data_IF_373867487296
#
_entry.id   IF_373867487296
#
_cell.length_a   1.000
_cell.length_b   1.000
_cell.length_c   1.000
_cell.angle_alpha   90.00
_cell.angle_beta   90.00
_cell.angle_gamma   90.00
#
_symmetry.space_group_name_H-M   'P 1'
#
loop_
_entity.id
_entity.type
_entity.pdbx_description
1 polymer ?
#
# COMPACT_ATOMS: atom_id res chain seq x y z
N UNK A 1 14.18 -13.17 -1.25
CA UNK A 1 12.90 -14.08 -0.82
C UNK A 1 11.53 -14.10 -1.26
N UNK A 2 11.27 -15.15 -1.12
CA UNK A 2 9.76 -15.10 -1.99
C UNK A 2 8.55 -14.24 -1.79
N UNK A 3 8.17 -14.06 -2.19
CA UNK A 3 6.29 -13.61 -1.88
C UNK A 3 5.60 -14.95 -1.54
N UNK A 4 4.49 -14.60 -0.73
CA UNK A 4 3.50 -15.95 -0.52
C UNK A 4 2.23 -15.25 -1.09
N UNK A 5 2.18 -14.38 -2.16
CA UNK A 5 1.37 -14.36 -2.95
C UNK A 5 1.48 -15.11 -4.28
N UNK A 6 0.51 -15.61 -4.46
CA UNK A 6 0.50 -16.78 -5.80
C UNK A 6 0.02 -16.49 -7.29
N UNK A 7 0.33 -15.18 -7.05
CA UNK A 7 0.23 -13.96 -8.46
C UNK A 7 1.01 -14.66 -9.56
N UNK A 8 1.21 -15.11 -10.57
CA UNK A 8 1.98 -14.38 -11.62
C UNK A 8 2.74 -12.91 -11.79
N UNK A 9 3.51 -12.88 -12.65
CA UNK A 9 4.16 -11.89 -12.38
C UNK A 9 3.89 -10.77 -13.51
N UNK A 10 3.38 -11.42 -14.70
CA UNK A 10 1.73 -11.07 -15.06
C UNK A 10 0.91 -10.36 -14.85
N UNK A 11 0.19 -11.10 -13.90
CA UNK A 11 -0.61 -10.77 -12.76
C UNK A 11 -0.36 -9.38 -12.26
N UNK A 12 0.39 -9.40 -11.33
CA UNK A 12 1.15 -8.68 -11.36
C UNK A 12 1.00 -7.28 -11.53
N UNK A 13 1.98 -7.65 -12.71
CA UNK A 13 2.38 -5.80 -13.33
C UNK A 13 0.71 -5.71 -14.32
N UNK A 14 -0.39 -6.37 -14.24
CA UNK A 14 -1.36 -6.02 -15.13
C UNK A 14 -2.71 -5.34 -13.91
N UNK A 15 -2.39 -5.67 -12.43
CA UNK A 15 -3.20 -5.35 -11.29
C UNK A 15 -2.47 -3.96 -10.99
N UNK A 16 -1.40 -3.73 -11.22
CA UNK A 16 -0.51 -2.35 -10.86
C UNK A 16 -1.10 -1.68 -12.09
N UNK A 17 -1.47 -1.85 -13.19
CA UNK A 17 -1.60 -0.91 -14.41
C UNK A 17 -3.10 -0.66 -14.01
N UNK A 18 -3.98 -1.42 -13.65
CA UNK A 18 -5.66 -1.07 -13.31
C UNK A 18 -5.74 -0.15 -12.32
N UNK A 19 -5.07 -0.83 -11.28
CA UNK A 19 -5.47 0.04 -10.13
C UNK A 19 -4.83 1.63 -10.37
N UNK A 20 -3.69 1.71 -10.73
CA UNK A 20 -2.85 2.58 -10.77
C UNK A 20 -3.94 4.01 -11.49
N UNK A 21 -4.45 3.24 -13.05
CA UNK A 21 -5.41 3.94 -13.76
C UNK A 21 -6.61 4.53 -12.84
N UNK A 22 -7.28 3.52 -12.21
CA UNK A 22 -8.40 4.03 -11.75
C UNK A 22 -8.57 4.92 -10.51
N UNK A 23 -6.71 4.82 -9.65
CA UNK A 23 -6.97 5.26 -8.91
C UNK A 23 -5.97 7.20 -9.00
N UNK A 24 -4.81 7.10 -10.12
CA UNK A 24 -4.54 7.89 -10.21
C UNK A 24 -3.88 8.58 -9.40
N UNK A 25 -3.29 10.21 -8.88
CA UNK A 25 -2.56 10.74 -7.66
C UNK A 25 -2.69 9.98 -6.91
N UNK A 26 -3.76 8.94 -6.21
CA UNK A 26 -3.97 8.49 -5.03
C UNK A 26 -2.54 7.22 -5.17
N UNK A 27 -2.55 6.34 -6.03
CA UNK A 27 -2.01 5.74 -6.21
C UNK A 27 -0.17 5.92 -6.29
N UNK A 28 0.18 6.99 -6.73
CA UNK A 28 1.58 8.12 -6.54
C UNK A 28 1.50 8.32 -5.10
N UNK A 29 0.81 9.06 -4.39
CA UNK A 29 0.88 9.45 -3.33
C UNK A 29 1.38 8.17 -2.26
N UNK A 30 0.38 7.41 -2.15
CA UNK A 30 0.82 6.54 -1.22
C UNK A 30 1.79 5.44 -1.69
N UNK A 31 2.59 5.03 -2.68
CA UNK A 31 3.82 4.54 -3.52
C UNK A 31 5.14 5.62 -2.87
N UNK A 32 4.63 6.61 -2.80
CA UNK A 32 5.93 7.98 -2.58
C UNK A 32 5.62 7.79 -0.67
N UNK A 33 4.85 7.51 -0.40
CA UNK A 33 4.58 7.38 1.18
C UNK A 33 5.15 6.16 1.56
N UNK A 34 5.05 5.02 0.77
CA UNK A 34 5.94 4.39 1.18
C UNK A 34 7.28 3.85 1.09
N UNK A 35 7.48 4.19 -0.11
CA UNK A 35 9.13 4.34 -0.29
C UNK A 35 9.99 4.82 0.80
N UNK A 36 8.85 6.14 0.76
CA UNK A 36 9.85 7.21 2.35
C UNK A 36 10.04 6.64 3.63
N UNK A 37 8.98 5.74 3.97
CA UNK A 37 9.29 4.99 5.10
C UNK A 37 10.25 4.22 4.72
N UNK A 38 9.22 3.12 3.95
CA UNK A 38 10.53 1.68 4.15
C UNK A 38 10.03 1.21 4.60
N UNK A 39 9.01 0.29 5.27
CA UNK A 39 8.69 -0.22 6.36
C UNK A 39 9.45 -2.03 6.27
N UNK A 40 9.86 -2.20 5.29
CA UNK A 40 10.49 -3.31 5.15
C UNK A 40 12.07 -3.22 4.72
N UNK A 41 12.75 -1.96 4.98
CA UNK A 41 13.83 -1.83 4.15
C UNK A 41 14.28 -2.17 2.76
N UNK A 42 13.55 -2.57 1.74
CA UNK A 42 13.60 -2.30 0.72
C UNK A 42 13.76 -1.06 -0.51
N UNK A 43 14.14 -0.11 -0.10
CA UNK A 43 13.79 1.05 -0.55
C UNK A 43 15.82 1.41 -0.77
N UNK A 44 16.33 0.83 -1.52
CA UNK A 44 17.47 1.74 -2.23
C UNK A 44 17.70 2.61 -2.82
N UNK A 45 17.18 3.69 -2.93
CA UNK A 45 16.77 5.28 -3.09
C UNK A 45 17.18 5.30 -5.09
N UNK A 46 17.04 3.87 -5.77
CA UNK A 46 16.99 4.04 -7.09
C UNK A 46 16.27 3.38 -7.59
N UNK A 47 14.93 3.03 -6.94
CA UNK A 47 13.80 2.31 -7.64
C UNK A 47 12.51 2.71 -6.95
N UNK A 48 12.08 3.94 -7.21
CA UNK A 48 10.67 4.58 -6.30
C UNK A 48 9.00 3.91 -6.80
N UNK A 49 9.26 2.63 -7.26
CA UNK A 49 8.42 1.95 -7.38
C UNK A 49 8.36 0.59 -6.62
N UNK A 50 9.31 0.39 -5.92
CA UNK A 50 9.44 -0.43 -4.88
C UNK A 50 8.28 -1.59 -3.99
N UNK A 51 7.39 0.26 -3.58
CA UNK A 51 6.12 -0.54 -3.12
C UNK A 51 4.67 -0.47 -3.91
N UNK A 52 4.90 -0.25 -5.00
CA UNK A 52 3.87 -0.09 -5.98
C UNK A 52 3.18 -1.16 -5.89
N UNK A 53 3.62 -2.59 -6.11
CA UNK A 53 2.39 -3.82 -5.71
C UNK A 53 2.29 -3.95 -4.68
N UNK A 54 2.62 -3.77 -3.26
CA UNK A 54 1.61 -3.64 -1.96
C UNK A 54 0.68 -2.11 -2.14
N UNK A 55 0.96 -1.46 -2.94
CA UNK A 55 -0.30 -0.99 -3.19
C UNK A 55 -1.36 -0.62 -3.72
N UNK A 56 -1.40 -1.78 -4.65
CA UNK A 56 -2.07 -2.30 -5.60
C UNK A 56 -3.32 -2.91 -4.93
N UNK A 57 -2.52 -3.63 -3.82
CA UNK A 57 -3.38 -4.49 -3.12
C UNK A 57 -3.76 -4.16 -2.09
N UNK A 58 -3.42 -2.61 -1.59
CA UNK A 58 -3.53 -2.23 -0.73
C UNK A 58 -4.99 -1.03 -0.75
N UNK A 59 -5.13 -0.60 -2.02
CA UNK A 59 -6.03 0.13 -2.05
C UNK A 59 -7.36 0.38 -2.14
N UNK A 60 -7.49 -0.85 -3.15
CA UNK A 60 -8.51 -1.62 -3.21
C UNK A 60 -9.27 -2.11 -1.90
N UNK A 61 -8.91 -2.22 -0.99
CA UNK A 61 -9.25 -2.58 0.47
C UNK A 61 -9.88 -1.30 1.57
N UNK A 62 -9.57 -0.14 0.77
CA UNK A 62 -9.32 1.03 1.73
C UNK A 62 -11.10 1.69 1.96
N UNK A 63 -11.44 0.66 0.73
CA UNK A 63 -13.22 1.18 0.41
C UNK A 63 -13.81 0.46 1.82
N UNK A 64 -12.95 -0.67 2.39
CA UNK A 64 -13.76 -1.35 3.88
C UNK A 64 -13.59 -0.60 4.82
N UNK A 65 -12.49 0.38 4.62
CA UNK A 65 -12.15 0.79 5.95
C UNK A 65 -13.06 2.21 6.49
N UNK A 66 -13.54 1.77 7.74
CA UNK A 66 -14.08 3.18 8.28
C UNK A 66 -13.73 4.02 9.12
N UNK A 67 -12.10 3.62 9.70
CA UNK A 67 -11.33 4.14 10.27
C UNK A 67 -9.61 3.66 10.07
N UNK A 68 -9.04 4.70 10.46
CA UNK A 68 -7.60 4.73 10.87
C UNK A 68 -6.89 3.57 11.64
N UNK A 69 -7.62 2.90 12.46
CA UNK A 69 -7.69 1.50 13.04
C UNK A 69 -7.45 0.82 11.97
N UNK A 70 -8.54 0.70 11.22
CA UNK A 70 -8.89 -0.41 10.41
C UNK A 70 -8.19 -0.31 8.94
N UNK A 71 -6.90 1.17 8.34
CA UNK A 71 -6.36 0.93 7.37
C UNK A 71 -5.03 0.27 7.87
N UNK A 72 -4.44 0.49 9.33
CA UNK A 72 -3.34 -0.16 9.71
C UNK A 72 -3.42 -1.61 9.72
N UNK A 73 -4.56 -1.95 10.20
CA UNK A 73 -5.16 -4.18 10.08
C UNK A 73 -4.62 -4.16 8.17
N UNK A 74 -5.29 -3.43 7.29
CA UNK A 74 -5.13 -3.65 6.02
C UNK A 74 -3.98 -3.61 5.72
N UNK A 75 -3.68 -2.22 6.03
CA UNK A 75 -1.72 -2.13 5.66
C UNK A 75 -0.57 -3.51 6.12
N UNK A 76 -0.63 -3.51 7.50
CA UNK A 76 0.30 -4.62 7.85
C UNK A 76 -0.39 -6.14 7.68
N UNK A 77 -2.05 -6.62 7.15
CA UNK A 77 -2.14 -7.48 6.21
C UNK A 77 -1.65 -7.69 5.71
N UNK A 78 -1.70 -6.54 4.32
CA UNK A 78 -1.39 -7.01 3.00
C UNK A 78 0.32 -6.99 3.28
N UNK A 79 1.59 -6.40 3.75
CA UNK A 79 2.66 -6.43 4.46
C UNK A 79 3.22 -8.29 4.57
N UNK A 80 2.37 -8.64 5.69
CA UNK A 80 2.47 -10.01 6.17
C UNK A 80 2.17 -11.02 4.59
N UNK A 81 1.18 -10.42 3.96
CA UNK A 81 1.18 -11.49 2.54
C UNK A 81 2.47 -11.42 1.72
N UNK A 82 2.74 -10.49 1.55
CA UNK A 82 3.75 -9.52 0.45
C UNK A 82 5.24 -10.58 0.72
N UNK A 83 5.39 -10.52 2.08
CA UNK A 83 6.77 -10.79 2.75
C UNK A 83 6.82 -11.99 3.53
N UNK A 84 6.16 -11.79 4.52
CA UNK A 84 5.82 -12.64 5.55
C UNK A 84 5.90 -11.81 7.36
N UNK A 85 5.89 -12.44 8.32
CA UNK A 85 5.29 -11.92 9.54
C UNK A 85 6.77 -11.43 10.36
N UNK A 86 7.84 -12.23 9.85
CA UNK A 86 9.30 -11.84 10.42
C UNK A 86 9.65 -10.28 9.77
N UNK A 87 9.46 -10.47 8.59
CA UNK A 87 9.96 -9.71 7.34
C UNK A 87 8.89 -7.81 7.89
N UNK A 88 7.85 -8.28 7.57
CA UNK A 88 6.81 -7.51 8.01
C UNK A 88 6.91 -6.44 9.23
N UNK A 89 6.87 -7.42 10.12
CA UNK A 89 7.02 -6.92 12.24
C UNK A 89 5.81 -6.64 12.31
N UNK A 90 5.64 -5.43 13.47
CA UNK A 90 4.83 -5.79 13.96
C UNK A 90 4.07 -4.73 13.83
N UNK A 91 2.59 -4.41 14.11
CA UNK A 91 1.36 -3.89 13.57
C UNK A 91 1.78 -2.42 13.61
N UNK A 92 2.29 -2.39 14.90
CA UNK A 92 2.80 -0.51 15.37
C UNK A 92 3.76 -0.21 14.75
N UNK A 93 4.48 -0.52 13.83
CA UNK A 93 5.30 0.19 13.18
C UNK A 93 4.36 1.25 12.12
N UNK A 94 3.30 0.37 11.73
CA UNK A 94 2.72 1.07 10.61
C UNK A 94 1.93 1.99 10.62
N UNK A 95 1.48 2.32 12.31
CA UNK A 95 0.92 3.17 12.33
C UNK A 95 0.62 4.68 11.55
N UNK A 96 1.88 4.75 11.59
CA UNK A 96 2.47 6.45 11.11
C UNK A 96 2.21 6.24 9.61
N UNK A 97 2.66 5.21 9.44
CA UNK A 97 2.17 5.37 7.89
C UNK A 97 0.16 4.87 7.48
N UNK A 98 0.09 4.10 8.48
CA UNK A 98 -1.67 4.24 8.23
C UNK A 98 -2.76 5.46 8.17
N UNK A 99 -2.05 6.29 9.44
CA UNK A 99 -2.37 7.24 9.57
C UNK A 99 -2.54 8.07 8.68
N UNK A 100 -1.32 8.50 7.18
CA UNK A 100 -1.12 9.52 6.48
C UNK A 100 -2.07 8.67 5.13
N UNK A 101 -2.10 7.50 5.36
CA UNK A 101 -3.11 6.95 4.31
C UNK A 101 -4.46 7.26 4.10
N UNK A 102 -4.90 6.90 5.40
CA UNK A 102 -5.83 7.48 6.09
C UNK A 102 -6.42 9.03 5.57
N UNK A 103 -5.54 9.71 6.02
CA UNK A 103 -5.86 11.51 5.20
C UNK A 103 -5.40 11.54 3.66
N UNK A 104 -4.89 10.80 3.04
CA UNK A 104 -4.57 10.89 1.63
C UNK A 104 -6.42 10.08 1.15
N UNK A 105 -6.74 9.46 1.92
CA UNK A 105 -7.92 8.51 1.18
C UNK A 105 -8.96 9.23 1.64
N UNK A 106 -8.91 10.33 2.68
CA UNK A 106 -9.99 11.13 2.76
C UNK A 106 -9.98 12.30 1.48
N UNK A 107 -8.92 12.98 2.19
CA UNK A 107 -8.80 14.03 0.77
C UNK A 107 -9.16 13.60 -0.23
N UNK A 108 -9.00 12.07 -1.12
CA UNK A 108 -9.10 12.16 -2.53
C UNK A 108 -10.19 11.73 -2.79
N UNK A 109 -11.38 11.40 -1.57
CA UNK A 109 -12.55 10.87 -1.66
C UNK A 109 -13.43 12.56 -1.59
N UNK A 110 -13.36 13.53 -1.10
CA UNK A 110 -13.41 14.89 -0.66
C UNK A 110 -13.37 15.47 -2.41
N UNK A 111 -12.33 15.36 -2.80
CA UNK A 111 -11.83 15.93 -3.90
C UNK A 111 -13.11 14.97 -4.81
N UNK A 112 -13.20 14.07 -4.77
CA UNK A 112 -14.13 13.14 -6.09
C UNK A 112 -15.58 13.80 -5.79
N UNK A 113 -15.67 14.42 -4.86
CA UNK A 113 -17.77 14.40 -4.44
C UNK A 113 -17.84 15.80 -5.08
N UNK A 114 -16.62 16.36 -5.75
CA UNK A 114 -17.42 18.02 -5.98
C UNK A 114 -17.47 18.11 -7.57
#
# INVERSE_FOLDING_TARGET
MKSRVSRTQEEIIEDRRRIKAEYGKLYDSISELLFRHDPVGINFETNPDEYQSEVSTILPRLRECQSEEDVIKVVHHEFVRWFDESTAGSIDSYREIASEIWQLWLASKLGQSS
#
